data_IF_794944425523
#
_entry.id   IF_794944425523
#
_cell.length_a   1.000
_cell.length_b   1.000
_cell.length_c   1.000
_cell.angle_alpha   90.00
_cell.angle_beta   90.00
_cell.angle_gamma   90.00
#
_symmetry.space_group_name_H-M   'P 1'
#
loop_
_entity.id
_entity.type
_entity.pdbx_description
1 polymer ?
#
# COMPACT_ATOMS: atom_id res chain seq x y z
N UNK A 1 -4.38 -14.51 82.12
CA UNK A 1 -4.54 -13.00 81.84
C UNK A 1 -4.22 -13.21 80.37
N UNK A 2 -4.87 -13.02 79.39
CA UNK A 2 -4.48 -13.33 77.66
C UNK A 2 -4.56 -12.12 77.19
N UNK A 3 -2.58 -11.75 76.58
CA UNK A 3 -2.23 -10.75 75.65
C UNK A 3 -3.55 -10.48 74.63
N UNK A 4 -3.71 -9.06 74.01
CA UNK A 4 -4.67 -8.84 72.86
C UNK A 4 -3.65 -8.29 71.82
N UNK A 5 -3.40 -8.99 70.61
CA UNK A 5 -2.58 -8.21 69.35
C UNK A 5 -3.82 -7.53 69.00
N UNK A 6 -3.36 -5.75 68.65
CA UNK A 6 -3.96 -5.06 68.03
C UNK A 6 -2.88 -5.27 66.54
N UNK A 7 -4.14 -5.53 65.44
CA UNK A 7 -4.27 -5.45 64.07
C UNK A 7 -4.66 -4.03 64.07
N UNK A 8 -2.82 -3.43 63.09
CA UNK A 8 -2.93 -2.23 62.74
C UNK A 8 -3.51 -2.30 60.65
N UNK A 9 -4.66 -1.49 59.99
CA UNK A 9 -4.18 -0.75 58.30
C UNK A 9 -4.61 -2.05 57.63
N UNK A 10 -5.14 -1.89 56.60
CA UNK A 10 -4.90 -1.11 55.46
C UNK A 10 -6.65 -1.37 54.44
N UNK A 11 -6.93 0.84 54.06
CA UNK A 11 -8.30 0.31 53.95
C UNK A 11 -7.78 0.99 52.40
N UNK A 12 -8.28 0.01 51.38
CA UNK A 12 -7.65 0.87 49.70
C UNK A 12 -8.90 1.79 49.45
N UNK A 13 -8.59 2.53 49.26
CA UNK A 13 -9.09 3.62 48.97
C UNK A 13 -9.57 3.51 47.34
N UNK A 14 -10.46 2.76 46.30
CA UNK A 14 -10.42 2.77 45.15
C UNK A 14 -11.28 4.63 44.77
N UNK A 15 -10.19 5.54 44.15
CA UNK A 15 -10.71 6.41 43.67
C UNK A 15 -11.78 6.32 42.59
N UNK A 16 -13.06 6.41 42.55
CA UNK A 16 -13.61 6.48 41.00
C UNK A 16 -13.03 7.38 40.50
N UNK A 17 -12.31 6.94 39.19
CA UNK A 17 -12.62 8.16 38.10
C UNK A 17 -13.99 8.23 37.36
N UNK A 18 -14.60 8.87 37.59
CA UNK A 18 -16.14 9.56 36.97
C UNK A 18 -15.43 9.81 35.63
N UNK A 19 -15.51 9.41 34.62
CA UNK A 19 -15.73 9.94 33.68
C UNK A 19 -16.62 10.38 33.43
N UNK A 20 -16.94 11.84 32.86
CA UNK A 20 -18.00 12.23 32.52
C UNK A 20 -18.07 12.46 31.19
N UNK A 21 -18.54 11.57 30.68
CA UNK A 21 -19.37 11.74 29.12
C UNK A 21 -19.03 13.10 28.51
N UNK A 22 -18.58 13.67 27.38
CA UNK A 22 -18.89 14.75 27.03
C UNK A 22 -20.05 15.32 26.77
N UNK A 23 -20.73 16.30 26.80
CA UNK A 23 -21.95 16.61 27.10
C UNK A 23 -22.68 15.90 25.27
N UNK A 24 -23.63 14.95 25.59
CA UNK A 24 -23.91 14.41 24.20
C UNK A 24 -25.04 16.02 23.52
N UNK A 25 -24.17 16.17 22.41
CA UNK A 25 -24.80 17.54 21.60
C UNK A 25 -26.18 17.14 21.75
N UNK A 26 -27.11 18.54 21.98
CA UNK A 26 -28.45 18.47 21.78
C UNK A 26 -28.86 17.99 20.40
N UNK A 27 -29.59 17.17 20.17
CA UNK A 27 -30.16 16.67 18.61
C UNK A 27 -31.22 18.02 18.29
N UNK A 28 -31.55 18.82 18.87
CA UNK A 28 -31.93 20.04 18.64
C UNK A 28 -30.86 21.51 18.37
N UNK A 29 -30.00 21.07 18.24
CA UNK A 29 -28.95 22.41 17.92
C UNK A 29 -28.82 22.63 16.83
N UNK A 30 -29.83 23.72 15.99
CA UNK A 30 -29.31 23.87 14.08
C UNK A 30 -28.14 24.15 14.10
N UNK A 31 -27.03 23.68 13.98
CA UNK A 31 -26.03 23.68 13.19
C UNK A 31 -25.07 24.74 14.08
N UNK A 32 -23.88 24.01 14.49
CA UNK A 32 -22.90 24.65 14.69
C UNK A 32 -22.48 24.83 13.34
N UNK A 33 -21.42 25.70 12.59
CA UNK A 33 -21.27 25.65 11.22
C UNK A 33 -20.40 24.89 10.66
N UNK A 34 -19.27 24.48 12.06
CA UNK A 34 -18.34 23.99 11.70
C UNK A 34 -17.88 22.70 12.09
N UNK A 35 -19.33 21.64 12.21
CA UNK A 35 -19.03 20.15 12.16
C UNK A 35 -18.47 19.35 11.13
N UNK A 36 -17.48 19.80 10.43
CA UNK A 36 -16.65 18.92 9.39
C UNK A 36 -16.30 17.43 9.81
N UNK A 37 -16.76 16.66 9.45
CA UNK A 37 -17.05 14.96 9.72
C UNK A 37 -15.31 14.73 10.30
N UNK A 38 -15.21 13.29 10.31
CA UNK A 38 -13.52 13.08 10.77
C UNK A 38 -13.32 13.49 9.44
N UNK A 39 -11.97 14.24 9.98
CA UNK A 39 -10.61 14.89 9.02
C UNK A 39 -9.93 14.15 7.94
N UNK A 40 -10.00 13.63 7.17
CA UNK A 40 -9.60 13.23 6.34
C UNK A 40 -8.11 13.04 6.26
N UNK A 41 -7.60 11.75 6.51
CA UNK A 41 -5.92 11.75 6.99
C UNK A 41 -5.29 11.46 5.83
N UNK A 42 -4.68 12.52 5.28
CA UNK A 42 -4.12 13.13 4.13
C UNK A 42 -2.85 11.84 3.90
N UNK A 43 -2.42 11.49 2.51
CA UNK A 43 -1.27 10.46 2.21
C UNK A 43 0.04 11.73 2.27
N UNK A 44 0.95 11.42 1.76
CA UNK A 44 2.66 12.05 1.74
C UNK A 44 2.77 12.23 0.61
N UNK A 45 2.56 13.68 0.26
CA UNK A 45 3.06 14.64 -1.03
C UNK A 45 4.53 14.45 -1.10
N UNK A 46 4.87 14.61 -0.28
CA UNK A 46 7.07 14.69 -0.19
C UNK A 46 7.24 13.88 -1.52
N UNK A 47 7.78 13.84 -2.47
CA UNK A 47 8.21 13.17 -3.53
C UNK A 47 7.15 12.67 -4.29
N UNK A 48 5.75 12.77 -4.32
CA UNK A 48 4.61 12.12 -4.46
C UNK A 48 4.52 12.60 -6.64
N UNK A 49 4.70 11.85 -7.71
CA UNK A 49 4.75 12.17 -8.67
C UNK A 49 4.13 11.45 -9.38
N UNK A 50 3.10 10.71 -9.48
CA UNK A 50 1.47 10.51 -9.90
C UNK A 50 1.00 9.48 -8.99
N UNK A 51 -0.24 9.57 -9.12
CA UNK A 51 -1.55 9.07 -8.37
C UNK A 51 -2.73 8.56 -9.06
N UNK A 52 -3.30 7.04 -9.12
CA UNK A 52 -4.51 6.81 -9.57
C UNK A 52 -5.19 6.33 -8.68
N UNK A 53 -6.23 7.26 -8.23
CA UNK A 53 -7.20 7.11 -7.06
C UNK A 53 -8.35 5.95 -7.37
N UNK A 54 -8.83 5.63 -8.96
CA UNK A 54 -9.54 4.46 -9.37
C UNK A 54 -11.21 4.85 -9.00
N UNK A 55 -11.03 6.10 -8.59
CA UNK A 55 -12.55 6.48 -8.08
C UNK A 55 -13.41 7.14 -9.57
N UNK A 56 -14.00 5.78 -10.29
CA UNK A 56 -14.66 5.78 -11.67
C UNK A 56 -14.20 6.42 -12.40
N UNK A 57 -12.54 6.57 -12.75
CA UNK A 57 -11.82 6.97 -13.87
C UNK A 57 -9.95 6.22 -13.73
N UNK A 58 -9.49 6.37 -14.71
CA UNK A 58 -8.05 5.85 -14.49
C UNK A 58 -7.36 7.18 -14.89
N UNK A 59 -7.69 8.14 -13.88
CA UNK A 59 -6.99 9.37 -14.62
C UNK A 59 -6.00 9.07 -13.74
N UNK A 60 -4.62 10.01 -13.68
CA UNK A 60 -3.43 10.22 -12.78
C UNK A 60 -3.74 11.73 -12.67
N UNK A 61 -4.33 11.88 -11.10
CA UNK A 61 -4.69 13.33 -10.28
C UNK A 61 -3.67 14.41 -10.27
N UNK A 62 -2.37 13.78 -10.35
CA UNK A 62 -0.87 14.77 -10.58
C UNK A 62 -0.62 15.67 -11.88
N UNK A 63 -0.71 14.41 -12.78
CA UNK A 63 -0.24 15.00 -14.09
C UNK A 63 -1.51 14.99 -15.24
N UNK A 64 -3.19 14.95 -14.58
CA UNK A 64 -4.08 15.03 -15.37
C UNK A 64 -4.28 13.95 -16.67
N UNK A 65 -3.71 12.57 -16.81
CA UNK A 65 -3.30 12.08 -17.87
C UNK A 65 -4.32 11.12 -17.59
N UNK A 66 -4.72 10.11 -18.96
CA UNK A 66 -5.67 8.88 -18.71
C UNK A 66 -4.98 8.06 -19.51
N UNK A 67 -5.11 6.76 -18.61
CA UNK A 67 -4.32 5.83 -18.88
C UNK A 67 -4.97 4.63 -20.56
N UNK A 68 -4.53 3.72 -20.70
CA UNK A 68 -4.89 3.12 -21.47
C UNK A 68 -6.05 2.59 -21.19
N UNK A 69 -6.50 2.30 -19.77
CA UNK A 69 -6.54 1.30 -19.09
C UNK A 69 -8.36 1.06 -19.56
N UNK A 70 -9.36 0.26 -19.50
CA UNK A 70 -10.35 -0.24 -19.93
C UNK A 70 -11.03 -1.16 -18.78
N UNK A 71 -11.40 -0.97 -17.70
CA UNK A 71 -11.18 -1.49 -15.77
C UNK A 71 -12.63 -2.98 -16.89
N UNK A 72 -12.53 -3.77 -16.07
CA UNK A 72 -13.91 -4.79 -16.41
C UNK A 72 -14.84 -4.23 -15.44
N UNK A 73 -14.67 -3.52 -14.12
CA UNK A 73 -15.81 -2.91 -13.41
C UNK A 73 -14.78 -2.16 -12.41
N UNK A 74 -15.67 -1.58 -11.76
CA UNK A 74 -15.25 -0.89 -10.43
C UNK A 74 -15.82 -1.53 -9.04
N UNK A 75 -15.21 -1.43 -8.00
CA UNK A 75 -15.72 -2.22 -6.79
C UNK A 75 -15.57 -1.32 -5.78
N UNK A 76 -15.80 -1.40 -4.29
CA UNK A 76 -15.95 -1.02 -3.15
C UNK A 76 -14.42 -1.14 -2.76
N UNK A 77 -13.85 0.35 -2.66
CA UNK A 77 -12.80 0.11 -1.71
C UNK A 77 -12.48 -0.08 -0.60
N UNK A 78 -11.60 -0.17 0.32
CA UNK A 78 -11.18 -0.46 1.65
C UNK A 78 -12.08 -0.12 2.46
N UNK A 79 -12.60 0.74 2.65
CA UNK A 79 -14.01 2.02 3.26
C UNK A 79 -14.95 1.44 2.91
N UNK A 80 -15.17 0.82 1.76
CA UNK A 80 -16.44 0.34 1.26
C UNK A 80 -17.24 1.48 -0.08
N UNK A 81 -16.81 2.54 0.02
CA UNK A 81 -17.38 3.42 -0.82
C UNK A 81 -17.29 2.56 -2.39
N UNK A 82 -18.57 3.27 -2.80
CA UNK A 82 -18.72 2.99 -4.65
C UNK A 82 -17.37 3.16 -5.32
N UNK A 83 -17.62 1.98 -5.99
CA UNK A 83 -16.69 2.24 -7.43
C UNK A 83 -15.25 3.24 -7.16
N UNK A 84 -14.83 2.76 -6.39
CA UNK A 84 -13.27 3.43 -5.51
C UNK A 84 -12.08 2.09 -5.52
N UNK A 85 -12.08 1.10 -6.50
CA UNK A 85 -11.42 0.41 -6.59
C UNK A 85 -11.34 -0.50 -8.09
N UNK A 86 -9.92 -0.19 -8.78
CA UNK A 86 -10.18 -1.15 -10.26
C UNK A 86 -10.08 -2.46 -10.47
N UNK A 87 -10.86 -3.34 -10.85
CA UNK A 87 -10.84 -4.35 -11.68
C UNK A 87 -9.98 -4.74 -13.01
N UNK A 88 -8.96 -4.79 -13.10
CA UNK A 88 -8.23 -4.86 -14.32
C UNK A 88 -8.96 -6.10 -15.23
N UNK A 89 -8.89 -5.88 -16.74
CA UNK A 89 -9.13 -6.43 -17.76
C UNK A 89 -8.59 -7.55 -18.09
N UNK A 90 -8.92 -8.32 -19.11
CA UNK A 90 -8.00 -9.51 -19.59
C UNK A 90 -6.59 -9.18 -19.97
N UNK A 91 -6.14 -7.48 -20.49
CA UNK A 91 -5.38 -7.08 -21.02
C UNK A 91 -4.57 -6.38 -19.71
N UNK A 92 -3.35 -6.08 -20.03
CA UNK A 92 -2.06 -5.21 -18.95
C UNK A 92 -2.42 -3.98 -19.10
N UNK A 93 -2.86 -3.21 -18.14
CA UNK A 93 -3.27 -2.20 -18.49
C UNK A 93 -1.81 -1.27 -17.53
N UNK A 94 -1.72 0.19 -18.74
CA UNK A 94 -0.34 0.57 -18.87
C UNK A 94 -0.41 2.10 -18.16
N UNK A 95 0.53 2.72 -17.39
CA UNK A 95 0.66 3.75 -16.28
C UNK A 95 1.40 4.76 -16.69
N UNK A 96 1.54 6.21 -16.77
CA UNK A 96 2.46 6.73 -17.37
C UNK A 96 3.11 6.32 -18.79
N UNK A 97 4.15 7.34 -18.78
CA UNK A 97 5.37 6.88 -20.10
C UNK A 97 6.74 5.97 -19.56
N UNK A 98 7.08 4.94 -20.79
CA UNK A 98 8.32 4.31 -20.84
C UNK A 98 9.30 4.66 -19.93
N UNK A 99 9.32 5.74 -19.35
CA UNK A 99 10.60 6.06 -18.71
C UNK A 99 10.42 7.26 -17.44
N UNK A 100 8.93 7.24 -17.11
CA UNK A 100 8.54 7.83 -16.25
C UNK A 100 9.18 7.04 -15.12
N UNK A 101 9.23 5.92 -14.74
CA UNK A 101 9.65 5.33 -13.06
C UNK A 101 11.31 4.74 -13.53
N UNK A 102 11.59 4.81 -14.46
CA UNK A 102 13.21 4.61 -14.67
C UNK A 102 14.47 4.83 -13.88
N UNK A 103 14.10 5.44 -12.42
CA UNK A 103 14.99 5.87 -11.67
C UNK A 103 14.85 5.05 -10.45
N UNK A 104 16.10 5.70 -9.95
CA UNK A 104 16.24 5.25 -7.97
C UNK A 104 16.61 6.63 -7.29
N UNK A 105 16.08 6.37 -6.13
CA UNK A 105 15.35 5.66 -5.16
C UNK A 105 13.57 6.38 -5.88
N UNK A 106 13.13 4.79 -5.73
CA UNK A 106 11.42 4.85 -6.04
C UNK A 106 10.84 3.93 -5.34
N UNK A 107 9.58 4.70 -4.56
CA UNK A 107 8.41 3.56 -4.60
C UNK A 107 7.39 3.49 -4.87
N UNK A 108 6.85 2.20 -5.01
CA UNK A 108 5.47 2.25 -6.22
C UNK A 108 4.75 1.52 -4.95
N UNK A 109 3.26 2.05 -4.50
CA UNK A 109 2.45 1.49 -3.35
C UNK A 109 1.30 1.51 -4.45
N UNK A 110 0.25 0.71 -3.90
CA UNK A 110 -0.79 0.03 -3.90
C UNK A 110 -1.65 -0.52 -2.83
N UNK A 111 -2.97 -0.32 -3.20
CA UNK A 111 -3.91 -1.40 -1.93
C UNK A 111 -4.09 -2.37 -3.22
N UNK A 112 -4.08 -3.66 -2.59
CA UNK A 112 -4.65 -5.10 -3.69
C UNK A 112 -5.40 -5.67 -2.60
N UNK A 113 -7.00 -5.90 -3.63
CA UNK A 113 -7.81 -7.04 -2.87
C UNK A 113 -7.77 -8.36 -3.94
N UNK A 114 -7.27 -9.39 -3.34
CA UNK A 114 -6.62 -10.47 -4.01
C UNK A 114 -8.59 -11.42 -3.70
N UNK A 115 -8.88 -11.27 -4.76
CA UNK A 115 -10.49 -12.32 -4.92
C UNK A 115 -10.10 -13.65 -5.34
N UNK A 116 -8.86 -14.05 -6.00
CA UNK A 116 -8.27 -15.67 -5.86
C UNK A 116 -6.98 -15.45 -5.94
N UNK A 117 -6.30 -16.50 -5.12
CA UNK A 117 -4.25 -16.58 -4.72
C UNK A 117 -4.87 -17.10 -6.23
N UNK A 118 -3.63 -16.38 -6.72
CA UNK A 118 -2.62 -17.28 -7.99
C UNK A 118 -1.04 -17.77 -7.65
N UNK A 119 -0.88 -18.92 -8.35
CA UNK A 119 0.24 -19.35 -8.21
C UNK A 119 1.41 -18.70 -9.53
N UNK A 120 2.86 -17.96 -9.57
CA UNK A 120 3.07 -17.72 -10.24
C UNK A 120 2.76 -16.39 -11.02
N UNK A 121 3.27 -15.80 -11.89
CA UNK A 121 2.67 -14.34 -12.67
C UNK A 121 2.79 -12.93 -12.10
N UNK A 122 3.25 -11.80 -12.87
CA UNK A 122 3.14 -11.01 -12.17
C UNK A 122 1.55 -10.27 -11.79
N UNK A 123 1.98 -9.61 -11.02
CA UNK A 123 0.59 -8.60 -10.21
C UNK A 123 1.20 -6.92 -10.52
N UNK A 124 2.36 -6.41 -10.99
CA UNK A 124 2.43 -4.97 -11.23
C UNK A 124 4.08 -5.43 -11.92
N UNK A 125 4.66 -4.92 -13.03
CA UNK A 125 5.55 -4.91 -14.14
C UNK A 125 6.07 -3.65 -14.63
N UNK A 126 6.95 -2.99 -14.69
CA UNK A 126 8.07 -2.45 -15.28
C UNK A 126 8.96 -2.96 -16.24
N UNK A 127 9.19 -3.70 -16.91
CA UNK A 127 10.04 -4.79 -17.48
C UNK A 127 9.99 -5.90 -17.34
N UNK A 128 11.14 -6.82 -17.29
CA UNK A 128 10.74 -8.45 -16.95
C UNK A 128 12.36 -8.45 -16.64
N UNK A 129 12.25 -8.86 -15.50
CA UNK A 129 13.66 -8.57 -14.45
C UNK A 129 13.84 -10.02 -14.49
N UNK A 130 14.33 -11.01 -15.25
CA UNK A 130 14.45 -12.36 -15.58
C UNK A 130 16.33 -12.72 -15.32
N UNK A 131 16.35 -12.20 -16.51
CA UNK A 131 18.29 -11.93 -16.92
C UNK A 131 19.19 -10.96 -16.90
N UNK A 132 18.43 -9.62 -16.27
CA UNK A 132 19.27 -8.53 -16.02
C UNK A 132 20.08 -7.90 -17.77
N UNK A 133 19.58 -8.46 -18.93
CA UNK A 133 19.88 -7.83 -19.61
C UNK A 133 19.10 -7.25 -20.73
N UNK A 134 19.26 -6.57 -21.96
CA UNK A 134 18.46 -5.54 -22.61
C UNK A 134 17.67 -6.19 -23.11
N UNK A 135 16.15 -5.70 -22.83
CA UNK A 135 15.09 -6.52 -22.60
C UNK A 135 14.34 -7.09 -21.83
N UNK A 136 15.37 -7.50 -21.07
CA UNK A 136 14.96 -8.11 -19.56
C UNK A 136 15.50 -7.46 -18.51
N UNK A 137 15.42 -5.79 -18.32
CA UNK A 137 15.78 -5.60 -17.30
C UNK A 137 14.68 -4.91 -16.51
N UNK A 138 14.61 -4.00 -15.41
CA UNK A 138 13.00 -3.55 -14.73
C UNK A 138 12.60 -4.26 -13.51
N UNK A 139 11.93 -4.07 -13.12
CA UNK A 139 11.21 -4.46 -12.31
C UNK A 139 9.65 -5.13 -11.84
N UNK A 140 9.47 -5.77 -10.88
CA UNK A 140 8.01 -6.69 -10.93
C UNK A 140 7.89 -7.03 -9.37
N UNK A 141 6.48 -6.43 -9.55
CA UNK A 141 5.73 -7.49 -7.86
C UNK A 141 5.07 -8.77 -8.79
N UNK A 142 5.21 -9.78 -7.91
CA UNK A 142 4.52 -11.06 -8.97
C UNK A 142 4.04 -11.74 -7.82
N UNK A 143 2.83 -12.89 -7.82
CA UNK A 143 2.76 -13.67 -7.28
C UNK A 143 4.08 -14.68 -7.71
N UNK A 144 4.16 -15.27 -5.91
CA UNK A 144 4.99 -16.32 -5.35
C UNK A 144 4.54 -17.93 -5.91
N UNK A 145 5.32 -18.99 -6.12
CA UNK A 145 5.09 -20.33 -6.39
C UNK A 145 4.35 -20.99 -4.91
N UNK A 146 3.98 -20.22 -3.83
CA UNK A 146 3.32 -20.55 -2.95
C UNK A 146 2.07 -19.30 -2.09
N UNK A 147 1.59 -18.98 -3.78
CA UNK A 147 1.14 -17.68 -3.28
C UNK A 147 1.17 -16.95 -2.61
N UNK A 148 2.00 -16.12 -1.92
CA UNK A 148 2.48 -15.11 -1.55
C UNK A 148 3.33 -14.03 -2.49
N UNK A 149 3.24 -12.82 -2.08
CA UNK A 149 3.97 -12.00 -2.76
C UNK A 149 4.84 -11.96 -2.67
N UNK A 150 5.87 -11.39 -3.71
CA UNK A 150 7.35 -11.46 -3.79
C UNK A 150 7.40 -10.25 -4.81
N UNK A 151 8.69 -9.41 -4.89
CA UNK A 151 9.41 -8.09 -5.82
C UNK A 151 10.77 -8.75 -6.25
N UNK A 152 11.12 -8.30 -7.63
CA UNK A 152 11.83 -8.92 -7.79
C UNK A 152 12.40 -7.57 -8.71
N UNK A 153 14.12 -7.21 -8.90
CA UNK A 153 14.11 -5.77 -9.60
C UNK A 153 15.64 -6.21 -10.37
N UNK A 154 16.16 -5.87 -11.42
CA UNK A 154 17.07 -6.22 -12.42
C UNK A 154 18.26 -5.14 -11.39
N UNK A 155 19.40 -5.64 -11.34
CA UNK A 155 20.60 -5.29 -11.26
C UNK A 155 21.72 -6.01 -12.08
N UNK A 156 23.15 -4.57 -12.16
CA UNK A 156 24.20 -5.03 -13.14
C UNK A 156 24.53 -6.42 -13.55
N UNK A 157 24.65 -7.47 -12.21
CA UNK A 157 25.06 -8.93 -12.31
C UNK A 157 23.80 -9.74 -11.78
N UNK A 158 22.82 -9.12 -11.02
CA UNK A 158 21.89 -10.12 -10.31
C UNK A 158 20.64 -9.37 -10.43
N UNK A 159 19.82 -10.91 -10.94
CA UNK A 159 18.31 -10.46 -10.20
C UNK A 159 18.23 -10.51 -8.80
N UNK A 160 17.30 -9.39 -7.80
CA UNK A 160 17.24 -9.10 -6.64
C UNK A 160 15.90 -9.89 -6.26
N UNK A 161 15.59 -10.91 -5.83
CA UNK A 161 13.96 -11.38 -5.18
C UNK A 161 13.98 -11.01 -4.01
N UNK A 162 12.94 -10.41 -3.70
CA UNK A 162 12.54 -11.17 -1.88
C UNK A 162 11.82 -12.36 -1.99
N UNK A 163 11.94 -12.80 -0.41
CA UNK A 163 11.20 -13.88 0.16
C UNK A 163 9.65 -13.48 -0.56
N UNK A 164 8.67 -14.56 -0.38
CA UNK A 164 7.19 -14.24 -0.49
C UNK A 164 6.91 -13.81 0.68
N UNK A 165 5.61 -12.87 0.90
CA UNK A 165 5.17 -12.33 1.97
C UNK A 165 3.50 -13.21 1.55
N UNK A 166 3.12 -14.44 2.70
CA UNK A 166 2.15 -15.00 2.48
C UNK A 166 0.48 -14.00 2.56
N UNK A 167 -0.22 -13.89 2.14
CA UNK A 167 -1.48 -12.91 1.86
C UNK A 167 -2.35 -14.44 2.13
N UNK A 168 -3.81 -14.01 2.01
CA UNK A 168 -5.26 -14.35 2.18
C UNK A 168 -5.99 -13.61 0.97
N UNK A 169 -6.69 -14.13 0.50
CA UNK A 169 -7.92 -13.93 -0.29
C UNK A 169 -9.07 -12.75 0.08
N UNK A 170 -9.58 -12.50 -0.30
CA UNK A 170 -11.14 -11.72 0.32
C UNK A 170 -10.88 -11.05 1.19
N UNK A 171 -9.47 -9.92 1.38
CA UNK A 171 -8.92 -9.00 2.29
C UNK A 171 -7.89 -7.86 1.32
N UNK A 172 -8.34 -6.93 2.23
CA UNK A 172 -7.51 -5.68 1.84
C UNK A 172 -5.79 -5.77 2.26
N UNK A 173 -5.01 -5.20 0.84
CA UNK A 173 -3.52 -5.27 1.45
C UNK A 173 -2.62 -4.01 0.98
N UNK A 174 -1.98 -3.53 1.79
CA UNK A 174 -1.43 -2.27 1.24
C UNK A 174 -0.26 -2.67 1.50
N UNK A 175 0.37 -2.60 0.09
CA UNK A 175 1.54 -2.88 -0.64
C UNK A 175 2.50 -1.96 -0.77
N UNK A 176 3.92 -1.94 -0.64
CA UNK A 176 5.04 -0.66 -1.03
C UNK A 176 5.95 -1.56 -1.30
N UNK A 177 6.57 -1.42 -2.80
CA UNK A 177 7.45 -2.04 -3.23
C UNK A 177 8.66 -0.65 -2.86
N UNK A 178 10.01 -1.21 -3.07
CA UNK A 178 10.85 0.31 -3.06
C UNK A 178 12.27 -0.39 -3.33
N UNK A 179 12.65 0.62 -4.52
CA UNK A 179 14.20 0.44 -4.78
C UNK A 179 14.74 1.63 -4.32
N UNK A 180 15.97 1.44 -3.57
CA UNK A 180 16.98 2.15 -3.05
C UNK A 180 18.37 1.51 -2.63
N UNK A 181 19.00 2.07 -4.15
CA UNK A 181 20.30 2.19 -4.38
C UNK A 181 20.44 0.64 -4.40
N UNK A 182 21.23 -0.17 -3.75
CA UNK A 182 21.44 -1.47 -4.61
C UNK A 182 20.31 -2.55 -3.41
N UNK A 183 19.45 -2.08 -2.92
CA UNK A 183 18.27 -2.71 -1.66
C UNK A 183 16.69 -2.41 -2.70
N UNK A 184 16.40 -3.36 -2.99
CA UNK A 184 14.97 -4.34 -2.85
C UNK A 184 14.14 -4.33 -1.57
N UNK A 185 12.77 -3.32 -1.57
CA UNK A 185 12.25 -3.70 -0.28
C UNK A 185 10.85 -4.20 -0.76
N UNK A 186 10.01 -4.75 -0.10
CA UNK A 186 8.54 -4.85 -0.18
C UNK A 186 8.04 -5.38 1.43
N UNK A 187 6.99 -4.75 1.33
CA UNK A 187 6.54 -4.09 2.48
C UNK A 187 4.86 -4.39 2.40
N UNK A 188 4.57 -5.89 3.02
CA UNK A 188 2.71 -5.97 3.14
C UNK A 188 2.12 -5.47 4.14
N UNK A 189 1.13 -5.01 4.47
CA UNK A 189 0.50 -4.22 5.40
C UNK A 189 -0.70 -4.98 5.61
N UNK A 190 -1.29 -5.53 6.22
CA UNK A 190 -2.97 -6.06 6.78
C UNK A 190 -3.83 -4.48 6.86
N UNK A 191 -4.80 -4.72 6.96
CA UNK A 191 -6.48 -4.05 7.79
C UNK A 191 -5.78 -3.73 8.74
N UNK A 192 -4.91 -4.26 9.81
CA UNK A 192 -4.40 -3.90 11.04
C UNK A 192 -3.17 -2.77 11.03
N UNK A 193 -2.41 -2.84 10.54
CA UNK A 193 -1.50 -1.87 10.00
C UNK A 193 -0.36 -2.41 10.50
N UNK A 194 -0.14 -3.79 10.57
CA UNK A 194 0.70 -4.59 10.65
C UNK A 194 2.19 -5.13 9.35
N UNK A 195 2.95 -4.80 8.62
CA UNK A 195 3.85 -4.88 8.16
C UNK A 195 4.62 -6.29 8.34
N UNK A 196 4.40 -6.96 7.06
CA UNK A 196 5.43 -8.25 7.03
C UNK A 196 6.20 -7.33 5.95
N UNK A 197 7.92 -7.37 6.13
CA UNK A 197 8.55 -7.14 5.44
C UNK A 197 10.16 -7.90 5.16
N UNK A 198 10.14 -7.82 3.71
CA UNK A 198 11.04 -8.34 3.21
C UNK A 198 11.88 -7.42 2.28
N UNK A 199 13.72 -8.05 2.53
CA UNK A 199 14.63 -6.78 2.01
C UNK A 199 15.68 -7.85 1.53
N UNK A 200 16.04 -7.76 0.20
CA UNK A 200 16.96 -8.20 -0.64
C UNK A 200 18.42 -7.13 -1.45
N UNK A 201 19.34 -7.83 -1.12
CA UNK A 201 20.82 -6.70 -1.60
C UNK A 201 21.05 -7.21 -3.00
N UNK A 202 21.04 -6.47 -3.91
CA UNK A 202 21.30 -6.93 -5.31
C UNK A 202 22.86 -6.46 -5.28
N UNK A 203 23.17 -6.38 -6.91
CA UNK A 203 24.52 -6.40 -6.99
C UNK A 203 24.96 -5.65 -8.63
N UNK A 204 25.50 -4.24 -8.02
CA UNK A 204 25.81 -3.47 -9.34
C UNK A 204 24.02 -2.71 -9.32
N UNK A 205 24.67 -1.20 -10.19
CA UNK A 205 23.41 -0.40 -10.16
C UNK A 205 22.06 -1.09 -10.83
N UNK A 206 21.14 -0.71 -10.20
CA UNK A 206 19.42 -0.89 -10.67
C UNK A 206 19.53 -0.72 -12.02
N UNK A 207 19.21 -1.28 -13.22
CA UNK A 207 18.99 -1.48 -14.34
C UNK A 207 17.06 -1.16 -14.83
N UNK A 208 16.95 -0.19 -14.94
CA UNK A 208 15.36 0.19 -15.26
C UNK A 208 15.15 -0.46 -16.93
N UNK A 209 14.00 -0.28 -16.75
CA UNK A 209 13.98 -0.86 -18.55
C UNK A 209 12.83 -0.02 -19.16
N UNK A 210 13.72 0.79 -20.44
CA UNK A 210 13.32 2.23 -20.83
C UNK A 210 12.03 1.61 -21.94
N UNK A 211 12.12 0.31 -22.61
CA UNK A 211 10.97 -0.23 -23.33
C UNK A 211 9.65 -0.33 -22.43
N UNK A 212 9.45 -0.57 -21.70
CA UNK A 212 8.19 -0.87 -21.10
C UNK A 212 7.63 0.29 -19.76
N UNK A 213 6.28 0.97 -20.05
CA UNK A 213 5.85 1.41 -18.81
C UNK A 213 5.17 0.65 -17.75
N UNK A 214 4.85 1.12 -16.90
CA UNK A 214 4.27 0.68 -15.69
C UNK A 214 3.15 -0.42 -15.90
N UNK A 215 2.75 -1.23 -15.58
CA UNK A 215 1.15 -1.73 -15.88
C UNK A 215 0.76 -2.85 -14.66
N UNK A 216 -0.10 -2.57 -14.72
CA UNK A 216 -1.05 -3.65 -13.69
C UNK A 216 -1.17 -4.60 -14.64
N UNK A 217 -1.30 -5.77 -14.49
CA UNK A 217 -1.30 -7.02 -15.36
C UNK A 217 -2.57 -8.04 -14.71
N UNK A 218 -3.09 -8.65 -15.48
CA UNK A 218 -4.61 -9.16 -15.32
C UNK A 218 -3.97 -9.94 -13.83
N UNK A 219 -4.95 -10.36 -12.89
CA UNK A 219 -5.19 -11.44 -11.77
C UNK A 219 -6.25 -11.39 -11.37
N UNK A 220 -6.51 -12.22 -10.44
CA UNK A 220 -7.85 -11.99 -9.85
C UNK A 220 -7.76 -11.17 -8.49
N UNK A 221 -7.79 -9.97 -8.67
CA UNK A 221 -7.71 -8.67 -7.77
C UNK A 221 -8.51 -7.62 -7.88
N UNK A 222 -8.82 -6.47 -7.12
CA UNK A 222 -8.89 -5.25 -7.19
C UNK A 222 -7.53 -4.36 -6.39
N UNK A 223 -7.30 -3.44 -7.24
CA UNK A 223 -6.29 -2.19 -6.89
C UNK A 223 -6.98 -1.07 -6.74
N UNK A 224 -6.82 -0.30 -5.84
CA UNK A 224 -7.06 1.10 -5.27
C UNK A 224 -5.74 1.61 -4.96
N UNK A 225 -5.51 3.01 -5.01
CA UNK A 225 -4.87 3.94 -4.53
C UNK A 225 -3.15 3.45 -5.22
N UNK A 226 -3.05 3.21 -6.48
CA UNK A 226 -1.82 3.31 -7.01
C UNK A 226 -1.02 4.71 -7.13
N UNK A 227 0.31 4.78 -6.63
CA UNK A 227 1.12 6.07 -6.21
C UNK A 227 2.31 5.75 -6.75
N UNK A 228 3.19 6.81 -7.34
CA UNK A 228 4.50 6.38 -7.47
C UNK A 228 5.34 8.01 -6.57
N UNK A 229 6.13 7.44 -5.70
CA UNK A 229 7.19 8.58 -5.29
C UNK A 229 8.46 8.65 -5.88
N UNK A 230 8.93 9.51 -6.39
CA UNK A 230 10.57 9.81 -6.57
C UNK A 230 11.33 9.63 -4.96
N UNK A 231 11.35 8.82 -4.21
CA UNK A 231 11.91 8.68 -3.08
C UNK A 231 11.76 7.40 -2.55
N UNK A 232 12.28 6.99 -1.49
CA UNK A 232 12.08 5.84 -0.27
C UNK A 232 11.28 6.28 0.52
N UNK A 233 10.39 5.72 0.73
CA UNK A 233 8.93 6.12 1.73
C UNK A 233 10.09 5.49 3.15
N UNK A 234 9.92 6.47 4.32
CA UNK A 234 10.31 6.05 5.44
C UNK A 234 8.63 5.27 6.03
N UNK A 235 9.14 4.08 7.06
CA UNK A 235 8.07 3.31 7.87
C UNK A 235 7.39 4.37 8.49
N UNK A 236 7.44 5.80 8.83
CA UNK A 236 6.41 6.66 9.36
C UNK A 236 5.69 7.31 8.54
N UNK A 237 6.42 7.56 6.75
CA UNK A 237 5.76 7.98 5.55
C UNK A 237 4.35 6.34 5.20
N UNK A 238 4.95 5.54 5.49
CA UNK A 238 4.32 4.42 4.94
C UNK A 238 2.96 3.92 6.04
N UNK A 239 3.23 4.33 7.02
CA UNK A 239 2.27 4.44 7.82
C UNK A 239 1.25 5.06 7.71
N UNK A 240 1.81 6.41 7.64
CA UNK A 240 0.79 7.44 6.82
C UNK A 240 -0.01 6.80 5.84
N UNK A 241 0.12 6.56 4.77
CA UNK A 241 -0.01 6.12 3.48
C UNK A 241 -1.23 4.79 3.66
N UNK A 242 -0.82 4.05 4.85
CA UNK A 242 -1.65 2.89 5.07
C UNK A 242 -2.77 3.53 5.87
N UNK A 243 -2.41 4.42 6.73
CA UNK A 243 -3.69 5.21 7.31
C UNK A 243 -4.61 5.93 6.85
N UNK A 244 -4.39 6.46 5.42
CA UNK A 244 -4.82 7.74 5.27
C UNK A 244 -6.25 7.38 4.72
N UNK A 245 -7.13 8.33 4.55
CA UNK A 245 -8.49 8.10 3.92
C UNK A 245 -8.66 9.39 2.90
N UNK A 246 -7.51 9.56 2.53
CA UNK A 246 -7.58 10.27 1.20
C UNK A 246 -7.78 9.47 0.01
N UNK A 247 -8.70 10.09 -0.77
CA UNK A 247 -8.74 9.48 -2.33
C UNK A 247 -9.18 10.29 -3.69
#
# INVERSE_FOLDING_TARGET
MKQKIAILSLFLLFGACTFTAPPRDNPLDPKSPNYKGPSEKPIVKDGLLAWWKFNNDTTDSIASTTTNCTPTAYHPDRFGNANSAYENNAASCTFGSFTDFDFQPITVEFWMYPTNLSTGGPIMTNGNPTTCTAGTSGYSISWGASSGIRASACFTSTVATTLEIPVVANQWWHLFFIIDGLNLSLHVYDMSGNPVTQLQTGTGAFQPDSAYELALNYTNAYYDDLRVYGKALSIDEMNQNHEATEH
#
